data_IF_576461299754
#
_entry.id   IF_576461299754
#
_cell.length_a   1.000
_cell.length_b   1.000
_cell.length_c   1.000
_cell.angle_alpha   90.00
_cell.angle_beta   90.00
_cell.angle_gamma   90.00
#
_symmetry.space_group_name_H-M   'P 1'
#
loop_
_entity.id
_entity.type
_entity.pdbx_description
1 polymer ?
#
# COMPACT_ATOMS: atom_id res chain seq x y z
N UNK A 1 0.47 39.82 -24.40
CA UNK A 1 -0.41 38.50 -23.87
C UNK A 1 -0.06 37.18 -24.36
N UNK A 2 0.43 36.65 -23.45
CA UNK A 2 1.50 35.40 -23.87
C UNK A 2 0.85 34.21 -23.19
N UNK A 3 -0.27 33.52 -23.76
CA UNK A 3 -0.75 32.39 -23.25
C UNK A 3 -0.52 31.04 -22.80
N UNK A 4 -0.29 31.09 -21.38
CA UNK A 4 0.26 29.80 -20.92
C UNK A 4 -0.55 28.52 -21.72
N UNK A 5 0.10 28.01 -22.32
CA UNK A 5 0.68 26.34 -22.95
C UNK A 5 0.86 25.64 -21.49
N UNK A 6 -0.51 25.05 -21.20
CA UNK A 6 -0.34 23.92 -19.65
C UNK A 6 0.43 23.04 -20.35
N UNK A 7 1.25 22.32 -19.57
CA UNK A 7 2.22 21.41 -19.96
C UNK A 7 1.57 20.23 -20.60
N UNK A 8 2.12 19.50 -21.16
CA UNK A 8 0.85 18.09 -22.55
C UNK A 8 1.33 17.34 -20.87
N UNK A 9 0.03 16.53 -20.68
CA UNK A 9 -0.19 15.58 -19.75
C UNK A 9 1.06 14.37 -19.66
N UNK A 10 1.74 14.20 -18.85
CA UNK A 10 3.05 13.57 -18.32
C UNK A 10 2.31 12.30 -18.79
N UNK A 11 2.59 11.52 -19.68
CA UNK A 11 2.57 10.06 -20.46
C UNK A 11 2.66 9.28 -18.95
N UNK A 12 2.09 8.61 -17.97
CA UNK A 12 1.49 7.73 -17.10
C UNK A 12 2.42 6.69 -17.61
N UNK A 13 3.78 6.20 -17.48
CA UNK A 13 4.49 4.89 -17.62
C UNK A 13 3.55 4.28 -16.69
N UNK A 14 2.75 3.08 -17.10
CA UNK A 14 1.87 2.14 -16.11
C UNK A 14 3.57 1.02 -16.62
N UNK A 15 3.51 0.46 -15.19
CA UNK A 15 4.69 -0.42 -15.13
C UNK A 15 4.43 -1.76 -14.41
N UNK A 16 4.42 -3.37 -14.61
CA UNK A 16 3.97 -4.12 -14.23
C UNK A 16 5.08 -4.58 -13.49
N UNK A 17 6.07 -4.16 -13.04
CA UNK A 17 7.36 -4.57 -12.58
C UNK A 17 7.17 -4.32 -11.18
N UNK A 18 6.63 -3.82 -10.41
CA UNK A 18 6.05 -3.68 -8.81
C UNK A 18 5.47 -4.96 -8.42
N UNK A 19 4.73 -5.79 -9.26
CA UNK A 19 3.76 -6.79 -9.35
C UNK A 19 4.31 -8.08 -9.24
N UNK A 20 5.15 -8.33 -10.25
CA UNK A 20 6.00 -9.38 -10.79
C UNK A 20 7.32 -9.42 -10.01
N UNK A 21 7.79 -8.19 -9.56
CA UNK A 21 8.34 -8.26 -8.33
C UNK A 21 7.98 -8.73 -7.02
N UNK A 22 6.94 -8.47 -6.39
CA UNK A 22 6.29 -9.17 -5.25
C UNK A 22 6.06 -10.67 -5.80
N UNK A 23 5.68 -11.08 -7.00
CA UNK A 23 5.20 -12.53 -6.76
C UNK A 23 6.65 -13.46 -7.25
N UNK A 24 7.61 -12.89 -7.19
CA UNK A 24 8.95 -13.73 -6.91
C UNK A 24 9.29 -13.55 -5.61
N UNK A 25 9.23 -12.43 -4.88
CA UNK A 25 9.42 -12.55 -3.21
C UNK A 25 8.25 -13.31 -2.81
N UNK A 26 7.46 -13.36 -3.14
CA UNK A 26 6.78 -14.43 -2.83
C UNK A 26 7.09 -15.68 -2.68
N UNK A 27 7.71 -16.28 -4.00
CA UNK A 27 8.28 -17.40 -3.93
C UNK A 27 9.57 -17.85 -3.74
N UNK A 28 10.08 -16.54 -3.45
CA UNK A 28 11.86 -16.52 -2.66
C UNK A 28 11.66 -18.00 -1.38
N UNK A 29 12.71 -18.61 -1.09
CA UNK A 29 12.79 -19.31 -0.16
C UNK A 29 13.15 -18.68 0.81
N UNK A 30 13.61 -17.56 1.42
CA UNK A 30 13.30 -16.72 2.23
C UNK A 30 12.07 -16.49 2.81
N UNK A 31 11.29 -15.78 2.18
CA UNK A 31 9.85 -15.52 2.76
C UNK A 31 9.07 -16.93 2.73
N UNK A 32 9.21 -18.09 2.11
CA UNK A 32 8.47 -19.20 2.13
C UNK A 32 8.69 -20.05 3.48
N UNK A 33 9.81 -20.20 3.92
CA UNK A 33 10.43 -20.73 5.50
C UNK A 33 9.88 -19.81 6.49
N UNK A 34 10.29 -18.17 6.51
CA UNK A 34 9.54 -17.53 7.28
C UNK A 34 8.10 -17.65 7.65
N UNK A 35 7.09 -18.08 6.67
CA UNK A 35 5.83 -18.00 6.90
C UNK A 35 5.12 -19.51 7.04
N UNK A 36 6.12 -20.39 6.53
CA UNK A 36 6.08 -21.70 7.00
C UNK A 36 6.43 -21.98 8.79
N UNK A 37 7.47 -21.36 9.27
CA UNK A 37 7.76 -21.41 10.76
C UNK A 37 6.80 -20.64 11.50
N UNK A 38 5.75 -19.40 10.88
CA UNK A 38 4.83 -18.82 11.50
C UNK A 38 3.79 -19.52 11.38
N UNK A 39 3.13 -19.77 10.48
CA UNK A 39 1.84 -20.89 10.25
C UNK A 39 1.97 -21.86 10.33
N UNK A 40 2.67 -22.63 9.60
CA UNK A 40 3.34 -23.79 9.71
C UNK A 40 2.87 -24.63 8.34
N UNK A 41 2.16 -24.20 6.94
CA UNK A 41 2.00 -24.02 5.60
C UNK A 41 2.69 -23.41 4.72
N UNK A 42 3.27 -23.75 3.25
CA UNK A 42 3.66 -23.18 2.82
C UNK A 42 2.71 -21.81 1.54
N UNK A 43 3.05 -21.14 1.63
CA UNK A 43 2.38 -20.15 0.91
C UNK A 43 1.86 -20.21 -0.84
N UNK A 44 0.94 -20.10 -1.50
CA UNK A 44 0.15 -20.96 -2.74
C UNK A 44 0.90 -19.39 -3.65
N UNK A 45 0.62 -18.25 -2.80
CA UNK A 45 1.12 -17.02 -3.67
C UNK A 45 -0.07 -16.22 -4.41
N UNK A 46 -1.06 -17.09 -4.79
CA UNK A 46 -2.17 -17.01 -5.85
C UNK A 46 -2.85 -15.66 -5.88
N UNK A 47 -2.87 -14.91 -5.09
CA UNK A 47 -3.26 -13.00 -4.71
C UNK A 47 -2.14 -12.84 -5.35
N UNK A 48 -0.57 -12.81 -5.36
CA UNK A 48 0.35 -12.34 -6.14
C UNK A 48 0.15 -12.58 -7.38
N UNK A 49 -0.25 -13.58 -7.88
CA UNK A 49 -0.33 -13.93 -9.36
C UNK A 49 -1.52 -13.12 -9.68
N UNK A 50 -2.61 -12.98 -9.32
CA UNK A 50 -3.72 -12.05 -9.62
C UNK A 50 -3.41 -10.70 -9.77
N UNK A 51 -2.51 -10.09 -9.13
CA UNK A 51 -2.32 -8.80 -8.93
C UNK A 51 -1.50 -8.53 -10.24
N UNK A 52 -0.72 -9.22 -10.33
CA UNK A 52 0.26 -9.89 -11.30
C UNK A 52 -0.45 -9.23 -13.10
N UNK A 53 -1.48 -10.61 -13.10
CA UNK A 53 -2.83 -10.31 -14.26
C UNK A 53 -3.66 -9.31 -14.21
N UNK A 54 -3.82 -8.99 -13.38
CA UNK A 54 -4.58 -7.24 -12.96
C UNK A 54 -3.82 -6.57 -13.73
N UNK A 55 -2.68 -6.51 -13.63
CA UNK A 55 -1.84 -5.16 -14.17
C UNK A 55 -1.26 -5.60 -15.47
N UNK A 56 -1.78 -6.47 -15.84
CA UNK A 56 -1.33 -7.00 -17.61
C UNK A 56 -2.71 -6.73 -17.96
N UNK A 57 -3.51 -7.49 -17.24
CA UNK A 57 -4.89 -6.47 -17.87
C UNK A 57 -5.66 -5.24 -17.85
N UNK A 58 -4.85 -4.34 -17.11
CA UNK A 58 -4.88 -2.90 -17.12
C UNK A 58 -4.28 -1.81 -18.04
N UNK A 59 -2.83 -2.44 -18.50
CA UNK A 59 -1.96 -2.32 -19.38
C UNK A 59 -2.84 -2.41 -20.37
N UNK A 60 -3.56 -3.68 -21.06
CA UNK A 60 -4.28 -3.68 -22.82
C UNK A 60 -5.43 -2.61 -22.48
N UNK A 61 -5.76 -1.76 -21.36
CA UNK A 61 -6.98 -0.66 -21.47
C UNK A 61 -6.36 0.37 -22.10
N UNK A 62 -7.52 1.30 -22.14
CA UNK A 62 -7.19 2.37 -23.09
C UNK A 62 -6.08 3.23 -21.59
N UNK A 63 -5.79 4.12 -21.64
CA UNK A 63 -4.90 4.58 -20.43
C UNK A 63 -5.93 5.54 -20.08
N UNK A 64 -6.45 6.30 -20.22
CA UNK A 64 -8.18 6.84 -20.02
C UNK A 64 -8.48 6.18 -18.96
N UNK A 65 -8.75 4.92 -19.30
CA UNK A 65 -9.48 4.02 -17.95
C UNK A 65 -9.15 3.74 -17.03
N UNK A 66 -7.54 3.20 -17.57
CA UNK A 66 -7.03 2.98 -16.35
C UNK A 66 -6.55 3.47 -15.86
N UNK A 67 -6.54 4.99 -15.61
CA UNK A 67 -6.01 6.03 -14.56
C UNK A 67 -6.93 5.69 -13.45
N UNK A 68 -8.45 5.74 -13.86
CA UNK A 68 -9.97 5.80 -13.13
C UNK A 68 -9.82 4.71 -12.63
N UNK A 69 -9.42 3.60 -12.88
CA UNK A 69 -9.74 2.42 -12.21
C UNK A 69 -8.62 2.44 -11.11
N UNK A 70 -7.22 2.65 -11.32
CA UNK A 70 -6.21 2.66 -10.38
C UNK A 70 -6.08 3.97 -9.19
N UNK A 71 -6.87 5.55 -9.50
CA UNK A 71 -7.68 6.14 -8.82
C UNK A 71 -8.70 5.33 -7.84
N UNK A 72 -9.73 4.86 -8.27
CA UNK A 72 -10.01 4.08 -7.56
C UNK A 72 -10.10 3.13 -6.27
N UNK A 73 -8.69 2.41 -7.16
CA UNK A 73 -8.43 1.55 -6.33
C UNK A 73 -7.50 1.76 -4.99
N UNK A 74 -6.99 3.18 -5.16
CA UNK A 74 -5.79 3.92 -4.04
C UNK A 74 -6.90 4.35 -3.48
N UNK A 75 -8.07 5.12 -4.06
CA UNK A 75 -9.64 5.41 -2.53
C UNK A 75 -9.54 4.57 -2.15
N UNK A 76 -9.88 3.17 -2.34
CA UNK A 76 -10.42 2.05 -2.12
C UNK A 76 -9.28 1.63 -0.52
N UNK A 77 -8.01 1.57 -1.01
CA UNK A 77 -7.27 1.45 0.10
C UNK A 77 -7.01 2.55 1.14
N UNK A 78 -7.40 3.44 0.77
CA UNK A 78 -7.28 5.28 1.63
C UNK A 78 -8.52 4.97 2.18
N UNK A 79 -9.56 4.35 2.23
CA UNK A 79 -10.51 3.99 2.77
C UNK A 79 -10.03 4.12 4.20
N UNK A 80 -10.48 5.06 5.54
CA UNK A 80 -10.19 5.08 7.14
C UNK A 80 -10.21 3.35 7.41
N UNK A 81 -9.15 3.20 7.78
CA UNK A 81 -9.15 1.81 8.83
C UNK A 81 -10.25 1.92 9.76
N UNK A 82 -10.62 0.68 10.28
CA UNK A 82 -11.48 0.79 11.36
C UNK A 82 -11.17 1.06 12.63
N UNK A 83 -9.67 1.29 13.01
CA UNK A 83 -8.39 1.87 13.74
C UNK A 83 -8.17 2.86 12.72
N UNK A 84 -8.24 4.30 13.40
CA UNK A 84 -6.83 5.42 13.19
C UNK A 84 -6.22 5.60 14.40
N UNK A 85 -4.76 4.99 14.07
CA UNK A 85 -3.65 5.30 15.07
C UNK A 85 -3.43 7.04 15.41
N UNK A 86 -3.33 7.02 16.47
CA UNK A 86 -3.45 8.57 17.09
C UNK A 86 -1.90 9.17 16.73
N UNK A 87 -1.54 10.05 16.75
CA UNK A 87 -0.69 10.85 16.72
C UNK A 87 0.03 10.50 18.11
N UNK A 88 1.58 10.52 18.07
CA UNK A 88 2.37 10.60 19.18
C UNK A 88 1.64 11.28 20.44
N UNK A 89 1.75 12.54 20.08
CA UNK A 89 1.50 13.75 21.22
C UNK A 89 -0.19 12.99 21.83
N UNK A 90 -1.15 12.87 20.69
CA UNK A 90 -2.52 12.55 21.03
C UNK A 90 -2.58 11.21 21.77
N UNK A 91 -1.72 10.30 21.46
CA UNK A 91 -1.88 9.19 22.67
C UNK A 91 -1.01 9.23 24.01
N UNK A 92 -0.03 10.66 23.93
CA UNK A 92 0.33 10.99 24.91
C UNK A 92 -0.37 11.63 26.24
N UNK A 93 -1.18 12.63 25.40
CA UNK A 93 -2.38 13.16 26.31
C UNK A 93 -3.42 12.31 26.79
N UNK A 94 -3.94 11.57 25.85
CA UNK A 94 -5.34 10.24 25.87
C UNK A 94 -4.36 9.41 27.26
N UNK A 95 -3.58 9.23 27.18
CA UNK A 95 -2.75 8.33 28.86
C UNK A 95 -2.72 9.07 29.73
N UNK A 96 -2.22 10.09 29.30
CA UNK A 96 -2.24 10.91 30.46
C UNK A 96 -3.13 11.41 31.16
N UNK A 97 -4.83 11.32 30.61
CA UNK A 97 -5.56 11.34 30.68
C UNK A 97 -6.21 10.82 31.49
N UNK A 98 -6.07 9.37 31.35
CA UNK A 98 -6.64 8.02 31.24
C UNK A 98 -5.53 6.85 32.89
N UNK A 99 -4.64 7.42 32.88
CA UNK A 99 -3.41 7.15 33.70
C UNK A 99 -2.41 8.02 34.25
N UNK A 100 -3.37 9.07 34.95
CA UNK A 100 -2.47 9.95 35.57
C UNK A 100 -1.45 9.91 36.66
N UNK A 101 -1.58 8.77 37.07
CA UNK A 101 -0.64 8.19 37.80
C UNK A 101 0.81 7.04 37.33
N UNK A 102 0.82 7.44 35.82
CA UNK A 102 1.71 7.02 34.96
C UNK A 102 1.98 7.83 34.04
N UNK A 103 1.99 8.54 34.35
CA UNK A 103 2.67 9.85 33.31
C UNK A 103 4.35 9.70 32.80
N UNK A 104 4.19 9.30 31.78
CA UNK A 104 5.67 9.17 30.96
C UNK A 104 6.31 10.51 30.94
N UNK A 105 7.64 10.45 31.71
CA UNK A 105 7.74 11.55 31.73
C UNK A 105 9.21 11.67 30.56
N UNK A 106 9.03 12.64 30.00
CA UNK A 106 9.63 12.98 28.98
C UNK A 106 11.64 11.89 29.12
N UNK A 107 11.75 11.25 28.65
CA UNK A 107 12.70 10.98 28.44
C UNK A 107 14.05 9.68 27.65
N UNK A 108 14.16 10.34 26.51
CA UNK A 108 14.62 9.81 25.54
C UNK A 108 14.10 10.05 24.36
#
# INVERSE_FOLDING_TARGET
>A
MAEGEDPPPKAFKFSCTPALDALWFCYSPVFQLREYYREGTFNTCTDKFWDVMNCFRLKTKKLAEAQVIIESENRKREQPLFWELRSKEEATEAWNKDFPDMKESDGL
#
